data_IF_817837865286
#
_entry.id   IF_817837865286
#
_cell.length_a   1.000
_cell.length_b   1.000
_cell.length_c   1.000
_cell.angle_alpha   90.00
_cell.angle_beta   90.00
_cell.angle_gamma   90.00
#
_symmetry.space_group_name_H-M   'P 1'
#
loop_
_entity.id
_entity.type
_entity.pdbx_description
1 polymer ?
#
# COMPACT_ATOMS: atom_id res chain seq x y z
N UNK A 1 -49.92 -13.37 -18.02
CA UNK A 1 -49.68 -14.62 -18.98
C UNK A 1 -51.02 -15.47 -19.92
N UNK A 2 -51.50 -14.67 -21.16
CA UNK A 2 -52.12 -15.58 -21.47
C UNK A 2 -52.09 -16.45 -22.07
N UNK A 3 -52.28 -17.66 -22.28
CA UNK A 3 -52.24 -18.81 -23.00
C UNK A 3 -52.39 -18.99 -24.47
N UNK A 4 -51.58 -19.05 -25.48
CA UNK A 4 -51.63 -19.19 -26.47
C UNK A 4 -53.19 -19.58 -27.09
N UNK A 5 -53.36 -19.06 -28.31
CA UNK A 5 -54.75 -19.76 -28.80
C UNK A 5 -54.84 -21.30 -28.98
N UNK A 6 -53.67 -21.64 -29.52
CA UNK A 6 -53.57 -23.08 -29.53
C UNK A 6 -53.34 -24.03 -28.28
N UNK A 7 -52.77 -23.47 -27.13
CA UNK A 7 -52.83 -24.18 -25.83
C UNK A 7 -54.28 -24.50 -25.13
N UNK A 8 -55.06 -23.29 -25.51
CA UNK A 8 -56.57 -22.76 -25.12
C UNK A 8 -57.29 -24.13 -25.57
N UNK A 9 -57.29 -24.30 -27.05
CA UNK A 9 -57.66 -25.51 -27.76
C UNK A 9 -57.37 -27.06 -27.46
N UNK A 10 -56.01 -27.12 -27.16
CA UNK A 10 -55.74 -28.31 -26.73
C UNK A 10 -56.26 -28.60 -25.71
N UNK A 11 -56.65 -28.09 -24.79
CA UNK A 11 -56.99 -28.14 -23.20
C UNK A 11 -58.46 -28.39 -23.72
N UNK A 12 -59.10 -27.50 -24.19
CA UNK A 12 -60.26 -27.62 -24.51
C UNK A 12 -60.61 -29.25 -24.96
N UNK A 13 -59.76 -29.69 -26.48
CA UNK A 13 -60.35 -31.16 -26.94
C UNK A 13 -59.55 -31.91 -25.94
N UNK A 14 -58.86 -32.27 -24.79
CA UNK A 14 -59.07 -32.82 -23.48
C UNK A 14 -59.59 -32.91 -23.00
N UNK A 15 -60.23 -31.87 -22.25
CA UNK A 15 -61.54 -32.04 -21.76
C UNK A 15 -62.70 -32.46 -22.45
N UNK A 16 -63.22 -32.24 -23.67
CA UNK A 16 -64.26 -33.05 -24.22
C UNK A 16 -63.96 -34.50 -24.42
N UNK A 17 -63.12 -35.42 -24.92
CA UNK A 17 -62.40 -36.51 -24.83
C UNK A 17 -62.52 -36.94 -23.44
N UNK A 18 -62.27 -36.25 -21.88
CA UNK A 18 -62.96 -37.06 -20.92
C UNK A 18 -63.96 -36.70 -20.63
N UNK A 19 -65.11 -35.79 -20.93
CA UNK A 19 -66.47 -35.82 -20.40
C UNK A 19 -67.09 -37.10 -21.57
N UNK A 20 -66.41 -37.43 -22.82
CA UNK A 20 -66.97 -38.41 -23.51
C UNK A 20 -67.08 -39.67 -23.11
N UNK A 21 -66.00 -39.81 -22.73
CA UNK A 21 -64.92 -41.16 -22.03
C UNK A 21 -65.57 -41.40 -20.84
N UNK A 22 -66.30 -40.58 -20.02
CA UNK A 22 -66.59 -40.64 -18.87
C UNK A 22 -68.18 -41.07 -18.61
N UNK A 23 -68.90 -40.23 -19.48
CA UNK A 23 -70.68 -40.27 -20.00
C UNK A 23 -70.37 -41.35 -21.07
N UNK A 24 -69.98 -41.45 -21.92
CA UNK A 24 -70.22 -42.37 -22.91
C UNK A 24 -71.70 -42.31 -23.31
N UNK A 25 -71.81 -43.32 -24.37
CA UNK A 25 -73.76 -43.45 -25.47
C UNK A 25 -74.34 -43.51 -24.46
N UNK A 26 -74.52 -44.27 -22.64
CA UNK A 26 -75.24 -44.74 -22.37
C UNK A 26 -75.88 -43.56 -21.33
N UNK A 27 -77.31 -43.26 -21.31
CA UNK A 27 -78.22 -42.74 -20.74
C UNK A 27 -77.99 -42.95 -19.35
N UNK A 28 -77.95 -44.38 -18.49
CA UNK A 28 -77.52 -44.83 -17.65
C UNK A 28 -76.51 -44.38 -16.45
N UNK A 29 -75.69 -43.30 -17.20
CA UNK A 29 -74.20 -42.68 -16.78
C UNK A 29 -74.73 -41.27 -16.29
N UNK A 30 -75.58 -40.61 -16.69
CA UNK A 30 -76.04 -39.58 -15.85
C UNK A 30 -75.86 -39.22 -14.74
N UNK A 31 -76.19 -40.41 -13.78
CA UNK A 31 -76.05 -39.82 -12.38
C UNK A 31 -74.95 -40.06 -11.76
N UNK A 32 -73.74 -40.20 -12.15
CA UNK A 32 -72.16 -40.08 -12.41
C UNK A 32 -71.77 -38.83 -12.81
N UNK A 33 -72.24 -37.59 -13.42
CA UNK A 33 -71.75 -36.60 -13.58
C UNK A 33 -71.87 -35.83 -12.28
N UNK A 34 -72.67 -36.26 -11.43
CA UNK A 34 -72.35 -35.48 -10.20
C UNK A 34 -70.85 -35.75 -9.79
N UNK A 35 -70.55 -36.75 -9.49
CA UNK A 35 -69.07 -36.99 -9.12
C UNK A 35 -68.21 -37.04 -9.74
N UNK A 36 -68.44 -36.56 -11.40
CA UNK A 36 -67.16 -35.99 -12.47
C UNK A 36 -67.25 -34.29 -11.81
N UNK A 37 -68.46 -33.43 -11.46
CA UNK A 37 -68.12 -32.16 -10.92
C UNK A 37 -67.66 -32.39 -9.67
N UNK A 38 -67.61 -33.02 -9.04
CA UNK A 38 -67.29 -32.74 -7.49
C UNK A 38 -65.93 -33.05 -7.70
N UNK A 39 -65.60 -33.97 -8.41
CA UNK A 39 -64.03 -34.24 -8.80
C UNK A 39 -63.34 -33.03 -9.64
N UNK A 40 -64.03 -32.75 -10.33
CA UNK A 40 -63.52 -31.04 -10.91
C UNK A 40 -63.73 -30.03 -10.36
N UNK A 41 -64.72 -29.74 -9.12
CA UNK A 41 -64.82 -28.96 -8.42
C UNK A 41 -63.24 -29.14 -6.98
N UNK A 42 -63.21 -29.72 -6.76
CA UNK A 42 -62.20 -30.36 -5.68
C UNK A 42 -60.55 -30.17 -6.63
N UNK A 43 -60.40 -30.24 -8.27
CA UNK A 43 -59.17 -30.31 -8.65
C UNK A 43 -58.83 -28.71 -8.75
N UNK A 44 -60.52 -28.10 -9.37
CA UNK A 44 -59.83 -26.16 -9.40
C UNK A 44 -59.65 -25.47 -7.94
N UNK A 45 -60.26 -25.61 -7.13
CA UNK A 45 -59.68 -25.33 -5.43
C UNK A 45 -58.40 -26.13 -5.02
N UNK A 46 -57.58 -27.49 -5.47
CA UNK A 46 -56.76 -27.12 -5.42
C UNK A 46 -55.57 -26.68 -6.27
N UNK A 47 -55.86 -26.41 -7.92
CA UNK A 47 -55.24 -25.55 -8.39
C UNK A 47 -55.32 -24.18 -7.68
N UNK A 48 -56.41 -23.28 -7.72
CA UNK A 48 -56.37 -22.07 -6.90
C UNK A 48 -55.48 -21.70 -6.19
N UNK A 49 -55.76 -22.58 -4.70
CA UNK A 49 -54.91 -22.80 -3.62
C UNK A 49 -53.28 -23.01 -4.09
N UNK A 50 -52.49 -23.75 -4.63
CA UNK A 50 -51.05 -24.05 -5.13
C UNK A 50 -51.02 -22.35 -6.01
N UNK A 51 -51.81 -22.05 -6.89
CA UNK A 51 -51.78 -20.49 -7.95
C UNK A 51 -51.22 -19.60 -6.42
N UNK A 52 -51.86 -19.43 -5.52
CA UNK A 52 -52.28 -18.45 -4.03
C UNK A 52 -50.78 -18.11 -3.61
N UNK A 53 -50.46 -19.63 -3.25
CA UNK A 53 -49.14 -19.68 -2.87
C UNK A 53 -48.22 -19.57 -3.22
N UNK A 54 -48.10 -19.80 -4.77
CA UNK A 54 -46.73 -19.47 -5.42
C UNK A 54 -46.52 -18.13 -5.96
N UNK A 55 -47.80 -17.15 -6.01
CA UNK A 55 -48.32 -15.71 -5.80
C UNK A 55 -48.07 -14.81 -5.04
N UNK A 56 -47.87 -15.57 -3.91
CA UNK A 56 -47.41 -14.38 -2.46
C UNK A 56 -45.57 -14.71 -2.19
N UNK A 57 -45.31 -15.92 -2.40
CA UNK A 57 -43.88 -16.15 -1.77
C UNK A 57 -42.90 -15.75 -2.83
N UNK A 58 -43.33 -15.78 -4.24
CA UNK A 58 -42.07 -15.22 -5.08
C UNK A 58 -41.73 -13.96 -5.06
N UNK A 59 -42.71 -12.99 -5.25
CA UNK A 59 -42.66 -11.38 -5.09
C UNK A 59 -42.09 -10.95 -3.90
N UNK A 60 -42.31 -11.88 -2.60
CA UNK A 60 -41.95 -11.40 -1.36
C UNK A 60 -39.93 -12.00 -1.71
N UNK A 61 -39.80 -12.99 -1.94
CA UNK A 61 -38.33 -13.33 -2.35
C UNK A 61 -37.49 -12.20 -2.78
N UNK A 62 -37.80 -12.39 -4.07
CA UNK A 62 -37.56 -11.09 -5.19
C UNK A 62 -37.25 -9.61 -4.63
N UNK A 63 -38.44 -9.02 -3.48
CA UNK A 63 -38.39 -8.11 -2.90
C UNK A 63 -37.15 -7.77 -1.66
N UNK A 64 -37.04 -9.06 -1.03
CA UNK A 64 -35.57 -8.91 -0.28
C UNK A 64 -34.97 -9.55 -0.50
N UNK A 65 -34.03 -9.52 -1.48
CA UNK A 65 -33.25 -9.60 -2.48
C UNK A 65 -32.54 -8.57 -2.98
N UNK A 66 -33.38 -7.79 -3.20
CA UNK A 66 -33.51 -6.16 -4.13
C UNK A 66 -32.80 -5.90 -2.70
N UNK A 67 -33.65 -5.22 -1.32
CA UNK A 67 -33.09 -4.70 -0.38
C UNK A 67 -31.78 -5.05 -0.49
N UNK A 68 -31.41 -6.67 0.08
CA UNK A 68 -30.01 -7.16 0.63
C UNK A 68 -28.79 -6.54 -0.41
N UNK A 69 -29.01 -6.29 -1.73
CA UNK A 69 -28.64 -6.25 -2.50
C UNK A 69 -28.06 -4.28 -2.48
N UNK A 70 -29.02 -3.48 -2.46
CA UNK A 70 -28.92 -2.29 -2.24
C UNK A 70 -28.37 -2.20 -1.16
N UNK A 71 -28.57 -2.76 0.11
CA UNK A 71 -27.90 -2.88 1.50
C UNK A 71 -26.47 -2.95 1.04
N UNK A 72 -26.40 -3.92 0.48
CA UNK A 72 -24.91 -4.66 0.29
C UNK A 72 -23.92 -3.37 -0.19
N UNK A 73 -24.67 -3.34 -1.57
CA UNK A 73 -24.40 -1.71 -2.17
C UNK A 73 -23.29 -0.62 -1.78
N UNK A 74 -24.67 -0.26 -0.99
CA UNK A 74 -24.59 1.13 0.39
C UNK A 74 -23.33 0.61 1.13
N UNK A 75 -23.19 -0.33 1.80
CA UNK A 75 -22.60 -0.67 2.80
C UNK A 75 -20.95 -1.12 1.97
N UNK A 76 -20.78 -1.45 0.40
CA UNK A 76 -19.72 -1.43 -0.04
C UNK A 76 -18.92 -0.32 -0.37
N UNK A 77 -20.22 1.06 -0.45
CA UNK A 77 -19.54 2.27 -1.13
C UNK A 77 -18.74 2.87 0.30
N UNK A 78 -19.59 2.79 1.29
CA UNK A 78 -18.95 3.45 2.97
C UNK A 78 -17.49 2.48 2.60
N UNK A 79 -17.58 1.41 2.48
CA UNK A 79 -16.18 0.86 2.65
C UNK A 79 -14.95 1.22 1.95
N UNK A 80 -15.54 1.50 0.51
CA UNK A 80 -14.60 1.98 -0.34
C UNK A 80 -14.21 3.73 -0.07
N UNK A 81 -15.32 4.53 0.75
CA UNK A 81 -14.72 5.60 1.20
C UNK A 81 -13.92 5.61 2.17
N UNK A 82 -13.95 4.94 3.18
CA UNK A 82 -13.31 4.74 3.98
C UNK A 82 -12.21 4.43 3.76
N UNK A 83 -11.89 3.46 3.04
CA UNK A 83 -10.68 3.02 2.68
C UNK A 83 -9.77 4.53 1.69
N UNK A 84 -10.48 5.34 0.97
CA UNK A 84 -10.17 6.13 0.14
C UNK A 84 -9.29 6.78 1.15
N UNK A 85 -10.12 7.20 2.31
CA UNK A 85 -9.43 8.68 3.43
C UNK A 85 -8.34 7.68 3.86
N UNK A 86 -8.09 6.39 4.37
CA UNK A 86 -7.20 6.09 4.89
C UNK A 86 -5.64 6.18 3.83
N UNK A 87 -6.17 5.75 2.64
CA UNK A 87 -5.15 5.82 1.56
C UNK A 87 -4.51 7.12 1.46
N UNK A 88 -5.62 8.28 1.38
CA UNK A 88 -5.25 9.71 1.49
C UNK A 88 -4.39 10.14 2.81
N UNK A 89 -4.27 9.79 3.96
CA UNK A 89 -3.88 9.90 4.94
C UNK A 89 -2.28 9.14 4.74
N UNK A 90 -2.61 8.43 4.38
CA UNK A 90 -1.05 7.16 4.82
C UNK A 90 -0.14 7.91 3.42
N UNK A 91 -0.82 8.64 2.33
CA UNK A 91 -0.33 8.91 1.36
C UNK A 91 0.67 10.62 1.73
N UNK A 92 -0.05 10.93 2.75
CA UNK A 92 -0.38 12.53 3.32
C UNK A 92 0.93 11.89 4.29
N UNK A 93 1.34 11.33 5.03
CA UNK A 93 2.12 10.64 5.74
C UNK A 93 3.63 10.24 5.74
N UNK A 94 3.48 9.67 4.20
CA UNK A 94 5.09 9.29 3.92
C UNK A 94 5.14 10.71 2.97
N UNK A 95 4.66 11.52 2.24
CA UNK A 95 5.34 12.50 1.91
C UNK A 95 5.60 13.35 3.19
N UNK A 96 4.90 13.50 4.35
CA UNK A 96 5.91 14.24 4.95
C UNK A 96 7.02 13.33 6.02
N UNK A 97 6.92 11.97 5.48
CA UNK A 97 8.52 11.55 6.34
C UNK A 97 9.70 11.60 5.26
N UNK A 98 9.35 11.57 3.75
CA UNK A 98 10.38 12.03 2.62
C UNK A 98 10.95 13.61 2.79
N UNK A 99 9.58 14.33 3.30
CA UNK A 99 10.35 15.44 3.63
C UNK A 99 11.59 16.17 4.76
N UNK A 100 11.32 14.91 5.56
CA UNK A 100 11.99 14.99 6.99
C UNK A 100 13.38 14.11 6.37
N UNK A 101 12.96 13.09 5.94
CA UNK A 101 14.31 12.42 5.27
C UNK A 101 15.15 13.10 4.62
N UNK A 102 14.89 14.38 3.67
CA UNK A 102 15.64 15.44 3.05
C UNK A 102 16.19 16.38 3.65
N UNK A 103 15.24 16.77 4.67
CA UNK A 103 15.94 17.32 5.71
C UNK A 103 17.14 16.49 6.54
N UNK A 104 16.78 15.69 7.07
CA UNK A 104 18.06 15.02 7.93
C UNK A 104 19.63 14.92 7.02
N UNK A 105 19.15 14.48 5.66
CA UNK A 105 20.16 14.13 4.96
C UNK A 105 21.24 15.26 4.64
N UNK A 106 20.16 16.48 4.81
CA UNK A 106 20.99 17.98 4.06
C UNK A 106 21.90 17.75 5.54
N UNK A 107 21.36 18.12 6.89
CA UNK A 107 21.97 17.98 8.22
C UNK A 107 23.26 17.12 8.10
N UNK A 108 23.15 15.69 7.60
CA UNK A 108 23.80 15.03 7.52
C UNK A 108 25.34 15.34 6.76
N UNK A 109 24.94 16.40 5.80
CA UNK A 109 26.45 16.34 4.83
C UNK A 109 26.23 17.83 5.24
N UNK A 110 26.08 18.75 6.13
CA UNK A 110 26.63 19.71 6.80
C UNK A 110 27.56 19.39 7.63
N UNK A 111 26.93 18.11 9.01
CA UNK A 111 27.82 17.56 9.90
C UNK A 111 28.98 17.00 9.40
N UNK A 112 28.93 16.43 8.04
CA UNK A 112 30.67 15.91 7.50
C UNK A 112 31.27 16.42 7.05
N UNK A 113 30.57 18.06 6.34
CA UNK A 113 31.45 19.01 5.53
C UNK A 113 32.13 19.47 7.11
N UNK A 114 31.40 20.09 8.30
CA UNK A 114 32.10 20.43 9.25
C UNK A 114 33.23 19.81 10.19
N UNK A 115 32.89 17.77 9.71
CA UNK A 115 33.88 17.66 10.38
C UNK A 115 35.52 17.39 9.46
N UNK A 116 35.42 17.40 8.13
CA UNK A 116 36.20 17.47 7.41
C UNK A 116 36.92 18.60 7.92
N UNK A 117 35.98 20.20 7.74
CA UNK A 117 36.66 21.23 7.82
C UNK A 117 37.52 21.43 9.05
N UNK A 118 36.90 20.69 10.20
CA UNK A 118 37.45 20.58 11.91
C UNK A 118 38.85 19.99 11.70
N UNK A 119 38.96 18.60 11.12
CA UNK A 119 39.74 17.84 11.16
C UNK A 119 41.28 18.35 10.05
N UNK A 120 40.51 18.64 8.98
CA UNK A 120 41.93 19.71 8.27
C UNK A 120 42.62 21.43 8.65
N UNK A 121 41.78 21.75 9.90
CA UNK A 121 42.01 22.81 10.81
C UNK A 121 43.05 22.01 11.85
N UNK A 122 42.62 20.97 12.36
CA UNK A 122 43.37 20.57 13.69
C UNK A 122 44.90 20.04 12.97
N UNK A 123 44.66 19.67 11.60
CA UNK A 123 45.98 19.17 11.56
C UNK A 123 47.36 20.54 10.94
N UNK A 124 46.49 21.48 10.75
CA UNK A 124 47.67 22.76 10.14
C UNK A 124 47.65 23.54 11.72
N UNK A 125 46.97 23.38 12.69
CA UNK A 125 47.29 23.35 13.92
C UNK A 125 48.07 22.58 14.91
N UNK A 126 48.20 21.44 14.29
CA UNK A 126 48.97 20.59 14.75
C UNK A 126 50.85 20.83 14.11
N UNK A 127 50.35 21.24 13.13
CA UNK A 127 51.77 21.44 12.02
C UNK A 127 52.24 23.06 12.72
N UNK A 128 51.30 23.97 13.22
CA UNK A 128 51.92 24.88 13.61
C UNK A 128 52.25 25.21 15.09
N UNK A 129 51.63 24.09 15.95
CA UNK A 129 52.06 23.69 17.40
C UNK A 129 53.73 23.00 17.54
N UNK A 130 53.99 22.02 16.16
CA UNK A 130 55.61 21.16 16.35
C UNK A 130 56.65 22.41 15.61
N UNK A 131 55.73 23.14 14.80
CA UNK A 131 57.21 24.35 14.43
C UNK A 131 57.40 25.59 15.40
N UNK A 132 56.24 25.70 15.98
CA UNK A 132 56.43 26.55 17.12
C UNK A 132 57.76 25.97 18.47
N UNK A 133 57.00 24.71 18.42
CA UNK A 133 57.96 24.52 19.74
C UNK A 133 59.48 23.74 19.28
N UNK A 134 59.79 23.44 17.47
CA UNK A 134 60.88 23.43 16.98
C UNK A 134 61.92 25.07 17.12
N UNK A 135 61.61 25.86 17.18
CA UNK A 135 61.70 27.32 16.94
C UNK A 135 62.59 27.57 18.47
N UNK A 136 61.36 27.25 19.38
CA UNK A 136 62.06 27.44 20.74
C UNK A 136 62.81 26.85 21.31
N UNK A 137 62.94 25.41 20.59
CA UNK A 137 64.33 24.49 20.94
C UNK A 137 65.09 24.94 20.00
N UNK A 138 64.97 25.52 18.82
CA UNK A 138 66.45 26.62 18.42
C UNK A 138 67.08 27.47 18.97
N UNK A 139 65.83 28.30 19.23
CA UNK A 139 66.17 29.29 20.35
C UNK A 139 66.93 29.49 21.50
N UNK A 140 66.94 28.25 21.92
CA UNK A 140 67.15 28.11 23.31
C UNK A 140 68.32 27.62 23.57
N UNK A 141 69.22 27.48 22.56
CA UNK A 141 71.18 27.14 22.07
C UNK A 141 71.49 26.24 22.94
N UNK A 142 71.59 25.06 22.75
CA UNK A 142 72.72 24.30 23.10
C UNK A 142 71.87 22.73 23.52
N UNK A 143 71.07 22.39 24.61
CA UNK A 143 70.34 21.71 24.91
C UNK A 143 69.13 20.62 24.65
N UNK A 144 69.05 21.25 23.56
CA UNK A 144 67.57 20.98 22.79
C UNK A 144 67.52 20.58 21.44
N UNK A 145 68.63 20.66 20.63
CA UNK A 145 68.81 20.51 19.51
C UNK A 145 68.07 18.68 19.35
N UNK A 146 68.53 17.60 19.82
CA UNK A 146 67.79 16.48 20.11
C UNK A 146 66.14 16.51 20.06
N UNK A 147 65.34 17.49 21.19
CA UNK A 147 63.77 17.37 20.82
C UNK A 147 63.60 18.04 19.61
N UNK A 148 64.54 18.75 18.75
CA UNK A 148 63.95 19.58 17.73
C UNK A 148 63.75 18.51 16.29
N UNK A 149 64.95 17.67 16.62
CA UNK A 149 65.03 16.91 15.44
C UNK A 149 64.14 15.29 15.70
N UNK A 150 63.63 15.45 17.14
CA UNK A 150 62.12 14.43 17.11
C UNK A 150 61.05 15.17 16.50
N UNK A 151 60.61 16.43 16.55
CA UNK A 151 59.43 17.13 16.33
C UNK A 151 59.73 17.29 14.25
N UNK A 152 61.02 17.30 14.22
CA UNK A 152 60.68 17.36 12.43
C UNK A 152 60.61 16.18 11.81
N UNK A 153 60.89 14.55 12.87
CA UNK A 153 60.44 13.56 12.57
C UNK A 153 59.25 13.42 12.67
N UNK A 154 58.64 13.85 13.39
CA UNK A 154 56.60 14.00 14.17
C UNK A 154 56.55 14.49 12.41
N UNK A 155 56.74 15.82 12.07
CA UNK A 155 56.50 16.31 10.66
C UNK A 155 56.69 15.57 9.66
N UNK A 156 57.84 15.07 9.47
CA UNK A 156 57.96 13.83 8.73
C UNK A 156 56.80 12.96 8.48
N UNK A 157 56.77 12.35 9.66
CA UNK A 157 55.64 11.11 9.38
C UNK A 157 54.33 11.77 9.47
N UNK A 158 54.22 12.51 9.73
CA UNK A 158 52.72 13.63 9.28
C UNK A 158 52.77 13.47 7.95
N UNK A 159 53.48 13.73 6.87
CA UNK A 159 54.12 13.98 5.39
C UNK A 159 53.67 12.98 4.67
N UNK A 160 53.99 11.52 5.52
CA UNK A 160 53.79 10.21 4.75
C UNK A 160 52.41 10.00 4.97
N UNK A 161 51.83 10.50 5.99
CA UNK A 161 50.01 10.12 6.65
C UNK A 161 49.36 10.93 5.45
N UNK A 162 49.66 12.26 5.04
CA UNK A 162 48.61 13.08 4.61
C UNK A 162 49.23 12.59 3.00
N UNK A 163 50.33 12.27 2.37
CA UNK A 163 50.46 12.26 1.09
C UNK A 163 49.54 11.11 0.58
N UNK A 164 48.70 10.19 1.58
CA UNK A 164 47.80 9.20 1.19
C UNK A 164 45.95 9.69 0.91
N UNK A 165 46.46 11.30 1.05
CA UNK A 165 45.33 12.08 1.12
C UNK A 165 44.75 12.89 0.02
N UNK A 166 43.82 13.00 -1.05
CA UNK A 166 43.58 13.64 -2.02
C UNK A 166 43.43 15.65 -1.44
N UNK A 167 43.85 15.78 -0.36
CA UNK A 167 43.98 17.27 -0.17
C UNK A 167 45.57 17.56 -0.59
N UNK A 168 45.40 18.62 -1.84
CA UNK A 168 46.48 18.89 -2.67
C UNK A 168 47.08 20.10 -1.52
N UNK A 169 46.16 21.11 -1.17
CA UNK A 169 46.32 22.05 -0.07
C UNK A 169 47.41 22.04 0.97
N UNK A 170 46.91 20.79 1.66
CA UNK A 170 47.76 20.67 3.09
C UNK A 170 49.32 19.66 2.94
N UNK A 171 49.00 19.04 1.96
CA UNK A 171 50.21 18.64 1.43
C UNK A 171 51.30 19.80 0.69
N UNK A 172 50.71 20.54 0.07
CA UNK A 172 51.71 21.50 -0.44
C UNK A 172 52.45 22.28 0.49
N UNK A 173 51.25 22.93 1.47
CA UNK A 173 51.81 23.47 3.06
C UNK A 173 52.98 22.86 4.02
N UNK A 174 52.51 21.33 4.44
CA UNK A 174 53.27 20.82 4.87
C UNK A 174 54.40 20.23 4.35
N UNK A 175 55.00 19.83 2.69
CA UNK A 175 56.28 20.35 2.44
C UNK A 175 57.07 21.00 2.35
N UNK A 176 56.39 22.28 2.16
CA UNK A 176 56.82 23.70 2.26
C UNK A 176 57.74 24.12 3.40
N UNK A 177 56.62 23.55 4.81
CA UNK A 177 57.16 23.88 5.67
C UNK A 177 58.48 22.69 6.05
N UNK A 178 58.37 21.77 5.91
CA UNK A 178 59.91 20.72 5.92
C UNK A 178 60.56 20.94 5.03
N UNK A 179 60.62 22.10 3.99
CA UNK A 179 61.71 22.80 3.40
C UNK A 179 62.35 23.83 4.29
N UNK A 180 60.93 24.34 4.55
CA UNK A 180 61.80 25.62 5.85
C UNK A 180 62.37 24.98 6.96
N UNK A 181 61.87 23.98 7.43
CA UNK A 181 62.99 23.59 8.85
C UNK A 181 63.69 22.76 8.39
N UNK A 182 64.57 22.22 7.25
CA UNK A 182 65.60 21.63 6.84
C UNK A 182 66.44 22.88 6.52
N UNK A 183 65.91 24.06 6.01
CA UNK A 183 66.60 24.59 5.63
C UNK A 183 67.50 25.82 6.69
N UNK A 184 66.88 25.65 7.67
CA UNK A 184 67.14 26.31 8.60
C UNK A 184 68.30 25.40 9.41
#
# INVERSE_FOLDING_TARGET
MALSKAQSEEVLKKVHNRINDFLGSDVNNLPNISKLHEDWDSKRKEIEQSLSLASDEVPSKVGKITRMIEDTCSELSNHCHEISLVLTDISKETCRTDDLYLLLKENFDKISQLTNAHAYLSIIEFIEHLSNRMEGYVASRETNTGRAIDEYKMLGELCVKINKTSCSHLRTYLIDTLKYWHTI
#
